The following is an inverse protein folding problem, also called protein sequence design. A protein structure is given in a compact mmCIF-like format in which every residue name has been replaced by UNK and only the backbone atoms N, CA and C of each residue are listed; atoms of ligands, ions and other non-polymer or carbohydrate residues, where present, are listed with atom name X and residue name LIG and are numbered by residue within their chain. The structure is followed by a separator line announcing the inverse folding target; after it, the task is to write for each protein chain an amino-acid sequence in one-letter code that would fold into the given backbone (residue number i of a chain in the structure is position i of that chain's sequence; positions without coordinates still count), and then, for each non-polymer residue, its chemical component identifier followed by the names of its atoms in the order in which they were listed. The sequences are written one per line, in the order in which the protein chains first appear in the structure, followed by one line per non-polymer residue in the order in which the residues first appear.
data_IF_842433476396
#
_entry.id   IF_842433476396
#
_cell.length_a   1.000
_cell.length_b   1.000
_cell.length_c   1.000
_cell.angle_alpha   90.00
_cell.angle_beta   90.00
_cell.angle_gamma   90.00
#
_symmetry.space_group_name_H-M   'P 1'
#
loop_
_entity.id
_entity.type
_entity.pdbx_description
1 polymer ?
#
# COMPACT_ATOMS: atom_id res chain seq x y z
N UNK A 1 26.61 39.13 -16.20
CA UNK A 1 26.65 40.04 -15.28
C UNK A 1 26.99 41.84 -16.04
N UNK A 2 26.14 42.39 -16.48
CA UNK A 2 26.37 43.79 -17.26
C UNK A 2 28.17 44.40 -16.72
N UNK A 3 27.99 44.96 -17.95
CA UNK A 3 29.50 45.71 -17.94
C UNK A 3 29.92 46.43 -16.95
N UNK A 4 28.37 47.71 -17.05
CA UNK A 4 28.62 48.61 -16.30
C UNK A 4 28.43 48.78 -14.95
N UNK A 5 28.49 47.58 -14.54
CA UNK A 5 28.21 47.58 -12.73
C UNK A 5 30.06 47.20 -12.48
N UNK A 6 30.55 46.65 -13.21
CA UNK A 6 32.21 46.16 -12.73
C UNK A 6 32.72 47.60 -13.33
N UNK A 7 32.46 48.44 -14.19
CA UNK A 7 32.77 50.15 -14.41
C UNK A 7 32.67 51.10 -12.92
N UNK A 8 31.13 51.07 -12.48
CA UNK A 8 30.81 51.18 -11.59
C UNK A 8 31.35 50.86 -10.32
N UNK A 9 31.78 50.07 -10.08
CA UNK A 9 32.54 49.25 -8.63
C UNK A 9 33.84 50.05 -8.60
N UNK A 10 34.90 50.16 -10.01
CA UNK A 10 35.88 51.23 -10.30
C UNK A 10 36.09 52.57 -9.78
N UNK A 11 34.89 53.21 -10.51
CA UNK A 11 34.71 54.56 -10.24
C UNK A 11 34.67 55.23 -8.76
N UNK A 12 35.09 56.26 -8.95
CA UNK A 12 34.50 57.33 -7.33
C UNK A 12 34.19 58.96 -8.20
N UNK A 13 33.73 59.75 -7.11
CA UNK A 13 33.38 60.88 -7.32
C UNK A 13 32.19 61.11 -8.16
N UNK A 14 32.20 62.62 -8.85
CA UNK A 14 31.23 62.54 -10.02
C UNK A 14 31.48 61.50 -11.48
N UNK A 15 32.53 61.50 -11.50
CA UNK A 15 33.06 60.23 -12.72
C UNK A 15 31.53 59.27 -12.53
N UNK A 16 31.48 58.76 -11.44
CA UNK A 16 30.73 57.47 -10.87
C UNK A 16 29.12 57.88 -11.16
N UNK A 17 28.85 58.91 -10.84
CA UNK A 17 27.42 59.58 -11.08
C UNK A 17 27.25 59.45 -12.43
N UNK A 18 28.26 60.29 -13.88
CA UNK A 18 27.81 60.10 -15.20
C UNK A 18 27.84 58.89 -15.64
N UNK A 19 28.82 58.10 -15.34
CA UNK A 19 28.76 56.23 -15.50
C UNK A 19 27.46 55.98 -15.18
N UNK A 20 26.79 56.17 -13.90
CA UNK A 20 25.47 55.20 -13.28
C UNK A 20 24.74 55.77 -14.30
N UNK A 21 24.41 57.58 -14.75
CA UNK A 21 23.24 57.65 -15.31
C UNK A 21 23.72 57.34 -17.09
N UNK A 22 24.73 56.96 -17.35
CA UNK A 22 24.67 56.76 -18.59
C UNK A 22 24.28 55.16 -18.88
N UNK A 23 24.60 53.73 -17.65
CA UNK A 23 24.16 52.73 -18.09
C UNK A 23 22.62 52.15 -16.85
N UNK A 24 21.82 53.57 -16.96
CA UNK A 24 20.20 53.73 -16.38
C UNK A 24 19.85 52.85 -16.70
N UNK A 25 19.38 52.72 -17.92
CA UNK A 25 19.06 51.24 -18.56
C UNK A 25 19.22 50.00 -18.44
N UNK A 26 20.88 50.07 -18.46
CA UNK A 26 20.99 48.65 -18.78
C UNK A 26 21.04 47.80 -16.55
N UNK A 27 20.97 48.86 -16.73
CA UNK A 27 20.77 48.26 -14.92
C UNK A 27 19.70 48.11 -14.53
N UNK A 28 18.61 49.05 -14.88
CA UNK A 28 17.33 48.55 -14.95
C UNK A 28 16.78 46.99 -15.47
N UNK A 29 17.31 47.29 -16.40
CA UNK A 29 16.80 45.89 -17.39
C UNK A 29 17.37 44.73 -16.96
N UNK A 30 18.69 44.86 -16.23
CA UNK A 30 19.27 43.78 -15.20
C UNK A 30 18.46 43.49 -14.03
N UNK A 31 18.19 44.63 -13.33
CA UNK A 31 17.40 44.35 -11.85
C UNK A 31 15.79 43.40 -12.00
N UNK A 32 15.57 43.97 -13.29
CA UNK A 32 13.91 43.55 -13.76
C UNK A 32 14.39 42.08 -13.94
N UNK A 33 14.99 41.48 -14.76
CA UNK A 33 15.61 40.25 -14.74
C UNK A 33 16.19 39.75 -13.88
N UNK A 34 16.97 39.84 -12.53
CA UNK A 34 17.14 39.08 -11.66
C UNK A 34 16.29 38.99 -10.73
N UNK A 35 14.64 40.24 -10.61
CA UNK A 35 13.67 40.18 -9.93
C UNK A 35 12.95 38.69 -10.61
N UNK A 36 12.61 38.51 -11.83
CA UNK A 36 11.70 37.69 -12.63
C UNK A 36 12.31 36.36 -12.19
N UNK A 37 13.87 36.47 -12.53
CA UNK A 37 14.30 34.57 -12.14
C UNK A 37 14.14 34.67 -10.97
N UNK A 38 14.43 35.69 -9.76
CA UNK A 38 14.21 35.56 -8.59
C UNK A 38 12.62 34.98 -8.01
N UNK A 39 11.66 35.56 -8.72
CA UNK A 39 9.93 35.02 -8.69
C UNK A 39 10.01 34.12 -9.00
N UNK A 40 10.24 33.00 -10.06
CA UNK A 40 10.08 31.74 -10.96
C UNK A 40 11.28 30.64 -10.06
N UNK A 41 12.34 31.36 -9.32
CA UNK A 41 13.33 29.98 -7.91
C UNK A 41 12.27 29.30 -7.21
N UNK A 42 11.41 29.73 -6.27
CA UNK A 42 10.56 28.68 -5.17
C UNK A 42 9.60 27.84 -5.77
N UNK A 43 8.73 28.09 -6.87
CA UNK A 43 8.15 27.59 -7.59
C UNK A 43 9.07 26.09 -8.29
N UNK A 44 9.98 26.42 -9.11
CA UNK A 44 10.70 25.77 -9.78
C UNK A 44 11.83 24.46 -8.75
N UNK A 45 12.66 25.24 -7.80
CA UNK A 45 13.19 24.22 -6.03
C UNK A 45 12.10 23.07 -6.18
N UNK A 46 10.53 23.76 -5.71
CA UNK A 46 9.45 22.38 -5.48
C UNK A 46 9.15 21.74 -5.75
N UNK A 47 9.40 22.14 -7.93
CA UNK A 47 9.02 21.29 -8.30
C UNK A 47 10.04 20.00 -8.91
N UNK A 48 11.34 20.58 -8.67
CA UNK A 48 12.84 19.47 -8.75
C UNK A 48 12.60 18.35 -7.60
N UNK A 49 12.20 19.19 -6.11
CA UNK A 49 12.56 18.14 -5.16
C UNK A 49 11.29 17.41 -5.15
N UNK A 50 10.11 17.59 -5.86
CA UNK A 50 8.93 16.07 -5.88
C UNK A 50 9.90 15.74 -7.25
N UNK A 51 10.11 16.38 -8.23
CA UNK A 51 10.94 15.42 -9.43
C UNK A 51 11.72 14.58 -9.13
N UNK A 52 12.58 14.58 -8.17
CA UNK A 52 13.51 14.18 -7.40
C UNK A 52 13.01 12.70 -6.79
N UNK A 53 11.91 12.98 -5.83
CA UNK A 53 11.26 12.08 -4.87
C UNK A 53 10.60 11.03 -5.88
N UNK A 54 9.87 11.58 -7.02
CA UNK A 54 9.24 10.50 -7.88
C UNK A 54 10.24 9.85 -8.91
N UNK A 55 11.29 10.23 -9.11
CA UNK A 55 12.31 9.49 -10.01
C UNK A 55 13.20 8.55 -9.29
N UNK A 56 13.17 8.49 -8.02
CA UNK A 56 13.63 7.64 -6.66
C UNK A 56 12.59 6.70 -6.57
N UNK A 57 11.55 6.90 -6.76
CA UNK A 57 10.08 6.04 -6.38
C UNK A 57 9.85 5.55 -7.33
N UNK A 58 10.12 5.50 -9.06
CA UNK A 58 10.15 5.45 -10.18
C UNK A 58 11.16 4.35 -10.47
N UNK A 59 12.43 3.90 -10.14
CA UNK A 59 13.27 3.45 -10.13
C UNK A 59 13.08 2.31 -10.58
N UNK A 60 11.94 1.65 -10.03
CA UNK A 60 11.62 0.12 -10.29
C UNK A 60 10.89 0.07 -11.52
N UNK A 61 10.30 1.19 -12.23
CA UNK A 61 9.18 1.34 -13.64
C UNK A 61 9.81 1.21 -15.22
N UNK A 62 10.40 0.63 -15.60
CA UNK A 62 10.28 0.47 -16.88
C UNK A 62 10.32 2.07 -17.78
N UNK A 63 8.66 2.31 -17.57
CA UNK A 63 7.72 3.14 -17.90
C UNK A 63 8.68 4.33 -17.74
N UNK A 64 9.00 4.88 -16.57
CA UNK A 64 9.54 5.72 -16.13
C UNK A 64 11.39 6.25 -16.60
N UNK A 65 11.87 5.24 -17.15
CA UNK A 65 13.80 5.57 -17.47
C UNK A 65 13.84 6.86 -18.28
N UNK A 66 12.89 7.04 -19.37
CA UNK A 66 13.31 7.95 -20.48
C UNK A 66 12.70 9.16 -19.71
N UNK A 67 12.00 9.58 -18.71
CA UNK A 67 12.00 10.63 -17.77
C UNK A 67 12.89 10.97 -16.40
N UNK A 68 13.19 9.71 -16.36
CA UNK A 68 14.30 9.53 -15.05
C UNK A 68 15.62 10.35 -15.79
N UNK A 69 16.23 9.98 -16.89
CA UNK A 69 17.20 10.31 -17.78
C UNK A 69 16.70 11.78 -18.48
N UNK A 70 15.48 12.11 -18.65
CA UNK A 70 15.89 13.72 -19.00
C UNK A 70 16.03 14.79 -17.95
N UNK A 71 15.25 13.86 -16.87
CA UNK A 71 15.71 14.56 -15.15
C UNK A 71 16.94 15.05 -14.99
N UNK A 72 17.69 14.00 -15.29
CA UNK A 72 19.15 13.69 -14.91
C UNK A 72 19.89 14.78 -15.75
N UNK A 73 20.13 15.18 -17.19
CA UNK A 73 19.95 16.06 -18.15
C UNK A 73 20.09 17.40 -17.84
N UNK A 74 18.19 17.48 -17.80
CA UNK A 74 17.94 18.92 -16.75
C UNK A 74 19.14 19.58 -15.74
N UNK A 75 19.31 19.07 -14.56
CA UNK A 75 20.16 18.83 -13.15
C UNK A 75 21.84 19.14 -13.94
N UNK A 76 21.92 18.33 -14.96
CA UNK A 76 23.34 18.52 -15.23
C UNK A 76 23.58 19.72 -16.39
N UNK A 77 22.31 20.49 -16.95
CA UNK A 77 22.19 21.42 -18.04
C UNK A 77 22.31 23.03 -17.05
N UNK A 78 21.77 22.70 -15.49
CA UNK A 78 21.61 23.36 -14.41
C UNK A 78 20.29 24.35 -14.86
N UNK A 79 19.28 23.78 -15.79
CA UNK A 79 18.69 24.24 -16.72
C UNK A 79 17.30 25.19 -15.48
N UNK A 80 17.31 24.91 -14.37
CA UNK A 80 16.30 25.24 -13.25
C UNK A 80 15.90 26.55 -13.88
N UNK A 81 16.84 27.69 -14.29
CA UNK A 81 16.51 29.04 -14.87
C UNK A 81 16.70 29.25 -15.96
N UNK A 82 16.13 28.19 -16.74
CA UNK A 82 15.93 28.35 -18.23
C UNK A 82 15.34 28.96 -18.48
N UNK A 83 14.84 29.73 -19.80
CA UNK A 83 13.42 30.35 -20.20
C UNK A 83 12.23 29.59 -20.09
N UNK A 84 12.23 28.42 -20.46
CA UNK A 84 11.51 27.74 -20.42
C UNK A 84 11.26 26.91 -19.29
N UNK A 85 9.84 26.03 -19.00
CA UNK A 85 9.80 25.87 -17.72
C UNK A 85 9.58 24.20 -17.69
N UNK A 86 10.91 23.72 -17.91
CA UNK A 86 10.93 22.14 -18.34
C UNK A 86 10.50 21.16 -16.98
N UNK A 87 10.96 21.29 -15.88
CA UNK A 87 10.73 20.86 -14.72
C UNK A 87 9.40 20.63 -14.34
N UNK A 88 8.57 21.55 -14.73
CA UNK A 88 6.97 21.18 -13.83
C UNK A 88 6.10 19.73 -15.30
N UNK A 89 7.08 20.34 -16.66
CA UNK A 89 6.86 19.05 -17.44
C UNK A 89 7.24 17.60 -17.19
N UNK A 90 8.40 17.96 -16.59
CA UNK A 90 9.37 16.73 -15.85
C UNK A 90 8.18 16.15 -14.74
N UNK A 91 8.27 16.85 -13.73
CA UNK A 91 7.25 16.48 -12.51
C UNK A 91 6.12 15.66 -13.05
N UNK A 92 5.51 16.79 -13.97
CA UNK A 92 4.17 15.73 -14.11
C UNK A 92 4.63 14.21 -14.74
N UNK A 93 5.33 14.27 -16.25
CA UNK A 93 5.42 12.90 -16.57
C UNK A 93 5.86 12.33 -15.45
N UNK A 94 6.93 12.34 -14.37
CA UNK A 94 7.12 11.44 -13.65
C UNK A 94 6.04 11.18 -12.40
N UNK A 95 4.75 11.93 -12.48
CA UNK A 95 3.71 11.42 -11.19
C UNK A 95 2.69 11.02 -12.47
N UNK A 96 2.49 11.19 -13.33
CA UNK A 96 2.02 10.43 -14.20
C UNK A 96 2.61 8.52 -14.64
N UNK A 97 4.09 8.22 -14.83
CA UNK A 97 4.41 7.25 -14.55
C UNK A 97 4.42 6.29 -13.17
N UNK A 98 4.42 7.11 -12.48
CA UNK A 98 4.30 6.58 -11.56
C UNK A 98 2.74 6.12 -10.61
N UNK A 99 1.97 7.29 -10.81
CA UNK A 99 0.50 6.84 -11.02
C UNK A 99 -0.02 5.56 -11.63
N UNK A 100 0.31 5.80 -12.87
CA UNK A 100 -0.11 4.57 -13.39
C UNK A 100 0.60 3.13 -13.18
N UNK A 101 1.95 3.10 -12.48
CA UNK A 101 2.26 2.21 -12.61
C UNK A 101 1.94 1.73 -10.56
N UNK A 102 1.09 2.81 -9.94
CA UNK A 102 0.62 2.34 -8.65
C UNK A 102 -0.80 1.43 -8.72
N UNK A 103 -1.48 2.29 -10.05
CA UNK A 103 -3.03 1.73 -10.25
C UNK A 103 -2.94 0.17 -11.41
N UNK A 104 -1.57 0.26 -11.88
CA UNK A 104 -1.18 -1.39 -12.18
C UNK A 104 -1.40 -2.16 -10.77
N UNK A 105 -0.22 -1.71 -10.06
CA UNK A 105 -0.10 -2.37 -8.99
C UNK A 105 -1.25 -2.70 -8.24
N UNK A 106 -2.05 -2.19 -8.02
CA UNK A 106 -3.63 -2.14 -7.20
C UNK A 106 -4.44 -3.07 -8.13
N UNK A 107 -4.44 -3.13 -9.36
CA UNK A 107 -5.50 -3.85 -10.50
C UNK A 107 -4.83 -5.47 -9.85
N UNK A 108 -3.74 -5.19 -10.35
CA UNK A 108 -2.78 -6.97 -9.97
C UNK A 108 -2.81 -7.30 -8.82
N UNK A 109 -2.88 -6.99 -7.72
CA UNK A 109 -3.26 -7.14 -6.10
C UNK A 109 -4.90 -7.55 -6.07
N UNK A 110 -5.79 -6.79 -7.05
CA UNK A 110 -6.97 -6.90 -6.77
C UNK A 110 -7.73 -8.07 -7.47
N UNK A 111 -6.83 -8.19 -8.58
CA UNK A 111 -7.47 -9.63 -9.45
C UNK A 111 -6.87 -10.89 -8.46
N UNK A 112 -5.69 -10.92 -8.13
CA UNK A 112 -5.07 -12.03 -7.27
C UNK A 112 -5.96 -12.14 -5.89
N UNK A 113 -6.76 -11.10 -5.21
CA UNK A 113 -7.30 -11.00 -4.17
C UNK A 113 -8.80 -11.73 -4.24
N UNK A 114 -9.43 -11.05 -5.52
CA UNK A 114 -10.77 -11.90 -6.22
C UNK A 114 -10.33 -13.29 -6.25
N UNK A 115 -9.38 -13.83 -7.03
CA UNK A 115 -9.12 -15.44 -6.92
C UNK A 115 -9.11 -15.87 -5.76
N UNK A 116 -8.33 -15.41 -4.83
CA UNK A 116 -7.95 -16.19 -3.28
C UNK A 116 -9.11 -16.28 -2.68
N UNK A 117 -10.20 -15.12 -2.70
CA UNK A 117 -11.08 -15.15 -1.82
C UNK A 117 -12.20 -15.66 -2.18
N UNK A 118 -12.41 -15.96 -3.87
CA UNK A 118 -13.34 -17.03 -4.68
C UNK A 118 -12.76 -18.10 -3.86
N UNK A 119 -11.71 -18.62 -4.22
CA UNK A 119 -10.89 -20.08 -3.50
C UNK A 119 -11.47 -20.39 -1.76
N UNK A 120 -11.72 -19.47 -1.05
CA UNK A 120 -11.64 -19.47 0.17
C UNK A 120 -13.24 -19.94 -0.23
N UNK A 121 -14.11 -18.95 -0.55
CA UNK A 121 -15.40 -19.25 -0.37
C UNK A 121 -16.20 -20.53 -1.29
N UNK A 122 -15.65 -20.67 -2.00
CA UNK A 122 -15.79 -22.48 -2.68
C UNK A 122 -15.26 -23.99 -2.07
N UNK A 123 -14.49 -23.39 -0.57
CA UNK A 123 -14.26 -24.41 0.15
C UNK A 123 -15.14 -24.93 0.79
N UNK A 124 -15.39 -25.98 0.37
CA UNK A 124 -16.57 -26.44 1.78
C UNK A 124 -16.85 -26.05 3.34
N UNK A 125 -15.45 -26.43 3.85
CA UNK A 125 -15.09 -25.99 5.29
C UNK A 125 -15.50 -24.36 5.78
N UNK A 126 -15.24 -23.28 4.55
CA UNK A 126 -15.45 -21.99 4.94
C UNK A 126 -17.18 -22.32 4.91
N UNK A 127 -17.73 -22.56 3.90
CA UNK A 127 -19.34 -22.70 3.82
C UNK A 127 -19.48 -22.90 5.11
N UNK A 128 -19.62 -24.19 5.79
CA UNK A 128 -20.15 -24.99 7.03
C UNK A 128 -20.09 -23.36 8.31
N UNK A 129 -18.91 -22.48 8.18
CA UNK A 129 -19.01 -21.51 9.06
C UNK A 129 -20.09 -20.67 8.71
N UNK A 130 -20.59 -20.07 9.96
CA UNK A 130 -20.72 -18.61 9.92
C UNK A 130 -20.37 -17.03 9.64
N UNK A 131 -20.98 -16.51 9.40
CA UNK A 131 -20.61 -15.00 9.42
C UNK A 131 -19.53 -14.66 10.26
N UNK A 132 -19.66 -14.75 11.39
CA UNK A 132 -19.31 -13.90 12.19
C UNK A 132 -17.67 -14.64 12.69
N UNK A 133 -18.05 -16.15 12.75
CA UNK A 133 -16.39 -16.67 12.23
C UNK A 133 -15.71 -16.76 11.07
N UNK A 134 -16.39 -16.57 9.97
CA UNK A 134 -15.66 -16.08 8.29
C UNK A 134 -15.20 -14.71 8.87
N UNK A 135 -15.58 -13.90 9.09
CA UNK A 135 -15.07 -12.30 9.55
C UNK A 135 -13.93 -12.33 10.17
N UNK A 136 -13.94 -13.02 10.91
CA UNK A 136 -12.83 -13.81 12.46
C UNK A 136 -11.55 -14.00 12.13
N UNK A 137 -12.02 -15.41 11.23
CA UNK A 137 -10.80 -15.72 10.53
C UNK A 137 -10.06 -15.02 8.87
N UNK A 138 -10.96 -13.96 8.33
CA UNK A 138 -10.60 -13.07 7.39
C UNK A 138 -9.82 -11.80 8.17
N UNK A 139 -9.70 -11.39 9.17
CA UNK A 139 -9.12 -10.63 10.14
C UNK A 139 -7.69 -11.06 10.92
N UNK A 140 -7.95 -12.05 10.97
CA UNK A 140 -6.91 -12.98 11.95
C UNK A 140 -6.02 -13.24 10.67
N UNK A 141 -6.03 -13.82 9.59
CA UNK A 141 -5.61 -14.10 8.67
C UNK A 141 -5.21 -12.66 7.26
N UNK A 142 -5.44 -11.46 8.08
CA UNK A 142 -4.97 -10.23 7.06
C UNK A 142 -5.56 -10.13 5.06
N UNK A 143 -7.41 -10.78 5.47
CA UNK A 143 -7.87 -11.33 4.54
C UNK A 143 -8.88 -9.84 4.03
N UNK A 144 -8.53 -8.77 5.01
CA UNK A 144 -9.56 -7.58 4.72
C UNK A 144 -9.03 -6.62 3.52
N UNK A 145 -10.33 -6.63 2.75
CA UNK A 145 -9.97 -5.91 1.53
C UNK A 145 -9.64 -4.17 1.79
N UNK A 146 -8.50 -4.09 0.78
CA UNK A 146 -8.05 -2.73 1.26
C UNK A 146 -8.67 -1.69 0.35
N UNK A 147 -8.84 -0.57 0.77
CA UNK A 147 -9.28 1.17 0.52
C UNK A 147 -8.50 1.31 -1.22
N UNK A 148 -9.25 0.92 -1.93
CA UNK A 148 -8.76 1.81 -3.73
C UNK A 148 -7.69 2.73 -3.30
N UNK A 149 -6.81 2.95 -4.35
CA UNK A 149 -5.68 4.09 -4.23
C UNK A 149 -6.77 5.59 -5.07
N UNK A 150 -6.65 6.24 -4.27
CA UNK A 150 -7.07 7.84 -4.66
C UNK A 150 -5.87 8.70 -4.90
N UNK A 151 -5.46 9.25 -6.23
CA UNK A 151 -4.49 9.87 -6.94
C UNK A 151 -4.15 10.96 -7.64
N UNK A 152 -5.13 11.83 -6.53
CA UNK A 152 -5.98 13.33 -7.54
C UNK A 152 -4.76 14.24 -8.42
N UNK A 153 -3.35 14.59 -7.00
CA UNK A 153 -2.55 15.19 -7.65
C UNK A 153 -1.24 14.60 -7.11
N UNK A 154 0.16 15.17 -7.67
CA UNK A 154 1.48 14.76 -7.29
C UNK A 154 2.07 14.25 -5.96
N UNK A 155 0.82 15.08 -4.97
CA UNK A 155 1.54 14.88 -3.68
C UNK A 155 0.95 13.75 -3.40
N UNK A 156 -0.36 13.82 -3.68
CA UNK A 156 -1.34 12.63 -3.37
C UNK A 156 -0.75 11.08 -4.05
N UNK A 157 0.51 11.10 -5.14
CA UNK A 157 1.10 9.89 -5.48
C UNK A 157 1.82 9.81 -4.92
N UNK A 158 2.80 10.84 -4.40
CA UNK A 158 4.02 10.67 -3.75
C UNK A 158 4.03 10.37 -2.26
N UNK A 159 2.73 10.58 -1.73
CA UNK A 159 2.08 9.97 -0.18
C UNK A 159 1.75 8.85 -0.43
N UNK A 160 1.22 8.10 -1.25
CA UNK A 160 0.94 6.69 -1.73
C UNK A 160 1.53 5.96 -1.72
N UNK A 161 2.99 5.77 -3.14
CA UNK A 161 3.92 5.27 -3.09
C UNK A 161 4.91 5.53 -1.91
N UNK A 162 5.23 6.34 -1.27
CA UNK A 162 6.05 6.36 0.34
C UNK A 162 5.18 5.30 1.14
N UNK A 163 3.70 5.37 1.28
CA UNK A 163 3.05 4.91 2.30
C UNK A 163 3.44 3.08 2.01
N UNK A 164 3.21 2.83 0.75
CA UNK A 164 3.65 1.69 0.20
C UNK A 164 4.20 1.53 -1.29
N UNK A 165 5.44 1.34 -1.14
CA UNK A 165 6.07 1.08 -2.49
C UNK A 165 5.40 -0.13 -3.53
N UNK A 166 6.28 0.14 -4.77
CA UNK A 166 5.81 -1.43 -5.82
C UNK A 166 6.10 -2.58 -5.00
N UNK A 167 7.58 -2.73 -4.04
CA UNK A 167 8.08 -4.02 -3.89
C UNK A 167 6.62 -4.17 -2.36
N UNK A 168 5.93 -3.34 -1.65
CA UNK A 168 5.26 -3.95 -0.93
C UNK A 168 3.81 -4.44 -1.24
N UNK A 169 3.46 -3.43 -2.50
CA UNK A 169 2.22 -4.16 -3.17
C UNK A 169 2.59 -5.65 -3.92
N UNK A 170 3.88 -6.22 -4.27
CA UNK A 170 4.17 -7.45 -4.55
C UNK A 170 4.35 -8.65 -3.47
N UNK A 171 4.77 -8.11 -2.12
CA UNK A 171 4.99 -8.99 -1.40
C UNK A 171 3.40 -9.30 -0.74
N UNK A 172 2.24 -7.80 -0.65
CA UNK A 172 1.19 -8.01 -0.02
C UNK A 172 0.32 -9.32 -0.67
N UNK A 173 0.60 -9.03 -2.76
CA UNK A 173 0.15 -10.30 -3.80
C UNK A 173 0.60 -11.65 -3.49
N UNK A 174 1.81 -11.63 -3.19
CA UNK A 174 2.88 -13.00 -3.04
C UNK A 174 2.39 -13.45 -1.44
N UNK A 175 1.92 -12.81 -0.74
CA UNK A 175 1.65 -13.05 0.32
C UNK A 175 0.00 -13.58 0.39
N UNK A 176 -0.65 -13.74 -0.90
CA UNK A 176 -2.44 -13.91 -0.12
C UNK A 176 -2.52 -15.31 -0.26
N UNK A 177 -2.06 -16.11 -1.16
CA UNK A 177 -2.05 -17.57 -1.32
C UNK A 177 -1.55 -18.36 0.31
N UNK A 178 -0.57 -17.68 1.00
CA UNK A 178 -0.12 -18.71 2.12
C UNK A 178 -1.24 -17.95 3.27
N UNK A 179 -1.83 -16.78 3.03
CA UNK A 179 -2.89 -16.19 4.32
C UNK A 179 -4.45 -16.93 3.94
N UNK A 180 -4.53 -17.29 2.26
CA UNK A 180 -6.08 -18.19 2.32
C UNK A 180 -5.77 -19.56 2.57
N UNK A 181 -4.35 -20.51 2.20
CA UNK A 181 -4.36 -21.43 2.45
C UNK A 181 -4.29 -21.53 4.44
N UNK A 182 -3.87 -20.59 5.40
CA UNK A 182 -3.74 -20.64 6.01
C UNK A 182 -5.58 -20.43 6.88
N UNK A 183 -5.83 -19.40 6.46
CA UNK A 183 -7.34 -19.31 6.40
C UNK A 183 -8.06 -20.87 6.32
N UNK A 184 -8.32 -21.12 5.37
CA UNK A 184 -8.49 -22.51 5.21
C UNK A 184 -8.23 -23.77 6.06
N UNK A 185 -7.00 -23.69 6.56
CA UNK A 185 -6.40 -24.62 7.45
C UNK A 185 -7.36 -24.38 8.81
N UNK A 186 -7.24 -22.90 9.07
CA UNK A 186 -8.43 -22.75 10.12
C UNK A 186 -9.95 -23.40 10.44
N UNK A 187 -10.26 -22.58 8.78
CA UNK A 187 -11.81 -22.97 8.66
C UNK A 187 -12.11 -24.77 8.59
N UNK A 188 -11.31 -25.31 8.60
CA UNK A 188 -11.35 -26.95 8.76
C UNK A 188 -11.14 -27.07 10.35
N UNK A 189 -10.12 -26.91 10.73
CA UNK A 189 -10.09 -26.74 12.15
C UNK A 189 -11.41 -26.38 12.99
N UNK A 190 -11.96 -25.32 12.93
CA UNK A 190 -13.59 -24.80 13.21
C UNK A 190 -14.86 -25.62 12.96
N UNK A 191 -14.35 -26.10 11.20
CA UNK A 191 -15.95 -26.67 11.04
C UNK A 191 -15.69 -28.63 11.80
N UNK A 192 -14.48 -28.74 11.92
CA UNK A 192 -14.19 -30.05 13.15
C UNK A 192 -15.71 -30.01 14.20
N UNK A 193 -16.56 -30.73 14.34
CA UNK A 193 -17.41 -31.08 15.50
C UNK A 193 -16.83 -31.48 16.93
N UNK A 194 -16.70 -30.24 17.13
CA UNK A 194 -16.12 -30.14 18.70
C UNK A 194 -17.09 -31.60 19.42
N UNK A 195 -16.45 -32.76 19.73
CA UNK A 195 -16.47 -33.88 20.34
C UNK A 195 -17.05 -33.28 21.73
N UNK A 196 -18.50 -34.06 22.28
CA UNK A 196 -18.84 -33.38 23.60
C UNK A 196 -18.56 -34.57 24.29
N UNK A 197 -17.86 -34.03 25.38
CA UNK A 197 -17.64 -35.83 26.25
C UNK A 197 -19.17 -35.59 27.30
N UNK A 198 -19.59 -37.26 27.24
CA UNK A 198 -20.05 -37.66 27.74
C UNK A 198 -20.09 -38.61 29.02
N UNK A 199 -20.57 -38.50 30.16
CA UNK A 199 -19.75 -39.52 31.63
C UNK A 199 -21.43 -40.44 31.51
N UNK A 200 -20.65 -41.70 31.58
CA UNK A 200 -21.67 -42.94 31.39
C UNK A 200 -22.59 -42.61 33.06
N UNK A 201 -23.94 -42.94 32.89
CA UNK A 201 -24.99 -42.74 34.00
C UNK A 201 -24.42 -43.75 35.24
N UNK A 202 -23.67 -43.66 36.47
CA UNK A 202 -24.10 -44.34 37.31
C UNK A 202 -24.90 -45.40 37.87
N UNK A 203 -24.63 -46.83 38.25
CA UNK A 203 -25.32 -47.99 38.63
C UNK A 203 -24.49 -48.56 39.77
N UNK A 204 -25.57 -49.59 40.43
CA UNK A 204 -25.32 -50.46 41.35
C UNK A 204 -25.76 -51.49 40.58
N UNK A 205 -24.94 -52.83 40.34
CA UNK A 205 -24.89 -53.87 39.92
C UNK A 205 -25.11 -55.31 40.92
N UNK A 206 -26.21 -56.02 41.39
CA UNK A 206 -25.91 -56.66 41.89
C UNK A 206 -26.51 -58.25 41.71
N UNK A 207 -27.33 -58.27 40.27
CA UNK A 207 -27.10 -59.04 39.79
C UNK A 207 -27.28 -59.21 37.92
N UNK A 208 -27.14 -59.97 37.29
CA UNK A 208 -27.04 -60.17 36.05
C UNK A 208 -28.38 -59.54 35.39
N UNK A 209 -29.46 -59.33 35.81
CA UNK A 209 -30.16 -59.07 35.27
C UNK A 209 -30.18 -56.76 35.75
N UNK A 210 -29.59 -56.43 36.44
CA UNK A 210 -28.65 -55.38 37.09
C UNK A 210 -28.21 -54.71 35.83
N UNK A 211 -27.60 -55.73 35.36
CA UNK A 211 -25.91 -55.70 34.66
C UNK A 211 -26.89 -55.66 33.04
N UNK A 212 -27.88 -55.73 32.24
CA UNK A 212 -28.23 -55.76 30.82
C UNK A 212 -28.92 -54.57 30.86
N UNK A 213 -29.61 -54.91 31.86
CA UNK A 213 -30.56 -53.27 32.15
C UNK A 213 -29.77 -51.88 31.76
N UNK A 214 -28.80 -51.88 33.14
CA UNK A 214 -27.65 -50.99 33.04
C UNK A 214 -27.05 -51.02 31.49
N UNK A 215 -26.28 -51.31 30.80
CA UNK A 215 -25.79 -51.83 29.62
C UNK A 215 -27.05 -51.07 28.52
N UNK A 216 -28.38 -51.58 28.50
CA UNK A 216 -29.18 -50.70 27.49
C UNK A 216 -29.69 -49.47 28.11
N UNK A 217 -29.40 -48.95 29.35
CA UNK A 217 -29.43 -47.44 29.47
C UNK A 217 -28.06 -46.87 29.07
N UNK A 218 -27.21 -47.29 29.43
CA UNK A 218 -26.10 -46.41 28.63
C UNK A 218 -25.88 -46.31 27.07
N UNK A 219 -26.72 -47.24 26.65
CA UNK A 219 -27.11 -47.28 25.10
C UNK A 219 -27.85 -46.36 24.79
N UNK A 220 -28.51 -46.36 25.05
CA UNK A 220 -29.93 -45.66 25.03
C UNK A 220 -29.30 -44.21 25.27
N UNK A 221 -28.55 -43.87 25.97
CA UNK A 221 -28.20 -42.78 26.54
C UNK A 221 -27.20 -42.18 25.83
N UNK A 222 -26.04 -43.16 25.00
CA UNK A 222 -25.02 -42.33 24.14
C UNK A 222 -25.24 -42.71 22.82
N UNK A 223 -26.84 -43.60 22.08
CA UNK A 223 -27.07 -42.46 21.07
C UNK A 223 -27.94 -41.85 21.03
N UNK A 224 -28.67 -41.50 22.03
CA UNK A 224 -29.39 -39.73 22.28
C UNK A 224 -28.33 -38.88 22.37
N UNK A 225 -26.61 -39.19 22.72
CA UNK A 225 -26.05 -38.21 22.48
C UNK A 225 -25.14 -37.81 21.36
N UNK A 226 -24.93 -39.24 20.46
CA UNK A 226 -24.45 -39.57 19.41
C UNK A 226 -25.78 -38.78 18.45
N UNK A 227 -26.91 -39.09 18.26
CA UNK A 227 -28.07 -38.16 17.33
C UNK A 227 -28.21 -36.57 17.74
N UNK A 228 -27.89 -36.38 19.01
CA UNK A 228 -27.50 -35.18 19.15
C UNK A 228 -26.62 -34.12 18.87
N UNK A 229 -25.41 -34.80 18.79
CA UNK A 229 -23.98 -34.00 18.90
C UNK A 229 -22.97 -34.39 17.99
N UNK A 230 -23.59 -35.40 16.79
CA UNK A 230 -22.72 -35.85 15.89
C UNK A 230 -21.56 -36.68 16.41
N UNK A 231 -20.56 -36.06 17.25
CA UNK A 231 -19.12 -36.77 17.76
C UNK A 231 -19.73 -36.46 19.12
N UNK A 232 -19.30 -38.02 20.05
CA UNK A 232 -19.01 -37.50 21.29
C UNK A 232 -17.98 -39.04 21.96
N UNK A 233 -17.59 -38.47 22.91
CA UNK A 233 -16.31 -39.30 23.50
C UNK A 233 -16.45 -39.32 24.74
N UNK A 234 -16.43 -40.58 24.83
CA UNK A 234 -17.18 -41.33 26.51
C UNK A 234 -16.01 -41.53 27.41
N UNK A 235 -15.99 -40.91 28.16
CA UNK A 235 -14.66 -41.00 29.62
C UNK A 235 -15.40 -41.65 30.26
N UNK A 236 -14.28 -42.79 31.12
CA UNK A 236 -15.06 -44.01 32.19
C UNK A 236 -14.90 -42.59 33.48
N UNK A 237 -15.74 -42.94 34.19
CA UNK A 237 -15.99 -42.15 35.48
C UNK A 237 -14.87 -43.23 36.49
#
# INVERSE_FOLDING_TARGET
MPAAIQTLAQGSGNALVLDALAAETELADFADQVTSLESRRPARLRALDRARSLAASAAPLPAATTVCERLAAFEQGRELLAADDQITTIERDLADAVRTGLADAWQEYTATYTEALAALENAAAWQSLDESKRSALRRTHQLEPLAPLDLPDTDAVLTAVRARPFAGWRDLRDALPARVSAALTAAVREAQPRAVVVGTPGATLATDADLDAYVDKVREHLAAQLARHGTIVVKPS
#
